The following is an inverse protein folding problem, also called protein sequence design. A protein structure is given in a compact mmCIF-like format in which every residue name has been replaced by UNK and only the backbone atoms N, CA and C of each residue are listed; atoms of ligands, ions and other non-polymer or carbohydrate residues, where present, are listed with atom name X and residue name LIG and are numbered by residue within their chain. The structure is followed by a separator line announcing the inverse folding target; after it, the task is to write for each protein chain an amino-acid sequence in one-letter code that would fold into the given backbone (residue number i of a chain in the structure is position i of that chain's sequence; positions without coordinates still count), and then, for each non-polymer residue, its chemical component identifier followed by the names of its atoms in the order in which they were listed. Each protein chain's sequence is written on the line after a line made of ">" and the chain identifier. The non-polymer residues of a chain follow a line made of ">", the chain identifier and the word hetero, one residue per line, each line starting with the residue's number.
data_IF_451666923301
#
_entry.id   IF_451666923301
#
_cell.length_a   1.000
_cell.length_b   1.000
_cell.length_c   1.000
_cell.angle_alpha   90.00
_cell.angle_beta   90.00
_cell.angle_gamma   90.00
#
_symmetry.space_group_name_H-M   'P 1'
#
loop_
_entity.id
_entity.type
_entity.pdbx_description
1 polymer ?
#
# COMPACT_ATOMS: atom_id res chain seq x y z
N UNK A 1 11.45 -21.70 -3.75
CA UNK A 1 10.31 -20.97 -4.84
C UNK A 1 10.71 -19.76 -5.29
N UNK A 2 10.85 -19.91 -6.57
CA UNK A 2 10.97 -18.47 -7.32
C UNK A 2 9.73 -17.55 -6.88
N UNK A 3 9.35 -16.83 -6.59
CA UNK A 3 8.44 -15.94 -6.26
C UNK A 3 8.50 -15.28 -7.38
N UNK A 4 6.44 -15.57 -7.94
CA UNK A 4 6.18 -14.72 -8.85
C UNK A 4 5.98 -13.36 -8.83
N UNK A 5 6.62 -12.61 -9.94
CA UNK A 5 6.38 -11.25 -9.87
C UNK A 5 5.23 -10.39 -10.46
N UNK A 6 4.85 -9.71 -10.15
CA UNK A 6 3.50 -8.94 -10.71
C UNK A 6 3.85 -7.48 -11.28
N UNK A 7 3.83 -6.78 -12.15
CA UNK A 7 3.91 -5.61 -12.85
C UNK A 7 2.92 -5.27 -11.75
N UNK A 8 2.96 -3.72 -11.23
CA UNK A 8 2.36 -2.69 -11.28
C UNK A 8 2.63 -1.20 -11.96
N UNK A 9 1.54 -0.88 -12.18
CA UNK A 9 1.98 0.54 -12.66
C UNK A 9 0.87 1.80 -12.23
N UNK A 10 1.17 2.95 -11.98
CA UNK A 10 0.36 4.16 -11.46
C UNK A 10 1.20 5.13 -12.27
N UNK A 11 0.19 6.39 -12.68
CA UNK A 11 0.74 7.69 -13.36
C UNK A 11 0.26 8.52 -12.23
N UNK A 12 1.18 9.72 -12.22
CA UNK A 12 1.02 10.74 -11.29
C UNK A 12 1.86 11.96 -11.59
N UNK A 13 0.86 12.88 -11.37
CA UNK A 13 1.14 14.00 -12.15
C UNK A 13 2.20 14.12 -13.64
N UNK A 14 1.67 13.04 -15.18
CA UNK A 14 2.12 12.86 -16.18
C UNK A 14 2.95 11.96 -15.87
N UNK A 15 3.61 11.29 -14.89
CA UNK A 15 4.47 10.43 -14.73
C UNK A 15 4.01 9.55 -14.51
N UNK A 16 4.64 7.98 -15.55
CA UNK A 16 4.22 6.68 -14.70
C UNK A 16 5.44 6.01 -14.58
N UNK A 17 4.76 4.97 -13.38
CA UNK A 17 5.82 4.79 -12.04
C UNK A 17 5.35 3.33 -11.94
N UNK A 18 6.58 2.32 -12.45
CA UNK A 18 6.36 0.79 -12.90
C UNK A 18 6.94 0.11 -11.73
N UNK A 19 6.58 -0.99 -11.17
CA UNK A 19 6.79 -1.54 -9.85
C UNK A 19 7.09 -3.50 -10.07
N UNK A 20 7.81 -4.01 -10.21
CA UNK A 20 7.83 -5.81 -9.85
C UNK A 20 7.58 -5.93 -8.47
N UNK A 21 6.70 -6.33 -7.90
CA UNK A 21 6.07 -6.74 -6.82
C UNK A 21 6.25 -8.28 -6.64
N UNK A 22 5.88 -9.16 -5.67
CA UNK A 22 5.23 -10.26 -5.43
C UNK A 22 4.14 -10.24 -5.26
N UNK A 23 3.18 -11.34 -6.06
CA UNK A 23 1.59 -11.17 -6.14
C UNK A 23 0.98 -10.84 -5.15
N UNK A 24 1.54 -11.68 -3.70
CA UNK A 24 0.57 -11.05 -2.76
C UNK A 24 0.78 -9.65 -2.32
N UNK A 25 1.76 -8.76 -2.29
CA UNK A 25 1.84 -7.30 -1.57
C UNK A 25 1.56 -7.08 -3.19
N UNK A 26 1.86 -7.13 -4.39
CA UNK A 26 1.24 -5.98 -5.51
C UNK A 26 -0.97 -6.36 -5.44
N UNK A 27 -1.01 -7.65 -4.79
CA UNK A 27 -2.44 -7.65 -4.37
C UNK A 27 -2.47 -6.43 -3.41
N UNK A 28 -2.24 -6.41 -2.02
CA UNK A 28 -2.19 -5.39 -1.04
C UNK A 28 -2.39 -4.27 -1.80
N UNK A 29 -0.84 -3.86 -2.55
CA UNK A 29 -1.22 -2.22 -3.18
C UNK A 29 -1.91 -1.87 -3.88
N UNK A 30 -2.38 -2.50 -4.87
CA UNK A 30 -3.81 -2.45 -5.62
C UNK A 30 -5.30 -2.18 -5.17
N UNK A 31 -5.08 -3.07 -4.04
CA UNK A 31 -6.50 -3.03 -3.18
C UNK A 31 -7.05 -1.43 -2.19
N UNK A 32 -5.41 -1.23 -1.80
CA UNK A 32 -5.51 0.31 -0.78
C UNK A 32 -5.46 1.16 -1.99
N UNK A 33 -5.17 1.23 -3.31
CA UNK A 33 -5.35 2.08 -4.34
C UNK A 33 -6.56 2.12 -4.60
N UNK A 34 -7.37 1.11 -4.80
CA UNK A 34 -8.77 1.06 -5.42
C UNK A 34 -9.36 1.70 -3.83
N UNK A 35 -9.12 1.51 -2.81
CA UNK A 35 -9.72 1.89 -1.32
C UNK A 35 -9.61 3.56 -1.13
N UNK A 36 -8.42 3.88 -1.96
CA UNK A 36 -7.98 5.74 -1.73
C UNK A 36 -8.36 6.42 -3.01
N UNK A 37 -8.82 5.70 -4.14
CA UNK A 37 -9.44 6.39 -5.42
C UNK A 37 -8.23 6.78 -6.21
N UNK A 38 -6.98 6.12 -5.86
CA UNK A 38 -5.98 5.75 -7.10
C UNK A 38 -6.33 4.43 -8.30
N UNK A 39 -6.41 4.88 -9.28
CA UNK A 39 -6.75 4.22 -10.41
C UNK A 39 -5.23 4.24 -11.20
N UNK A 40 -5.06 2.50 -11.59
CA UNK A 40 -3.99 2.31 -12.40
C UNK A 40 -3.98 2.84 -14.15
N UNK A 41 -5.18 2.78 -14.59
CA UNK A 41 -5.36 3.60 -16.24
C UNK A 41 -5.70 4.77 -16.24
N UNK A 42 -5.46 6.01 -14.81
CA UNK A 42 -5.53 7.10 -15.17
C UNK A 42 -4.34 7.89 -14.28
N UNK A 43 -4.12 9.20 -14.91
CA UNK A 43 -3.34 10.34 -13.79
C UNK A 43 -3.82 10.41 -12.76
N UNK A 44 -3.07 10.61 -11.64
CA UNK A 44 -3.66 10.74 -10.34
C UNK A 44 -2.98 12.11 -9.98
N UNK A 45 -3.54 12.65 -8.98
CA UNK A 45 -3.15 13.47 -8.67
C UNK A 45 -2.32 13.00 -7.15
N UNK A 46 -1.08 13.59 -7.00
CA UNK A 46 -0.02 13.12 -5.68
C UNK A 46 -0.46 13.18 -4.29
N UNK A 47 -1.74 14.38 -4.19
CA UNK A 47 -2.06 14.01 -3.03
C UNK A 47 -2.82 12.91 -2.23
N UNK A 48 -3.49 12.15 -3.35
CA UNK A 48 -4.37 10.96 -3.36
C UNK A 48 -3.46 9.77 -2.75
N UNK A 49 -1.77 9.41 -3.29
CA UNK A 49 -1.36 8.75 -2.75
C UNK A 49 -0.56 9.31 -1.63
N UNK A 50 -0.08 10.47 -0.91
CA UNK A 50 0.13 10.99 0.51
C UNK A 50 -1.16 10.47 1.58
N UNK A 51 -1.84 10.74 1.08
CA UNK A 51 -3.13 10.55 1.93
C UNK A 51 -3.57 9.43 2.25
N UNK A 52 -3.54 8.34 1.18
CA UNK A 52 -3.32 6.48 1.15
C UNK A 52 -2.19 6.22 1.88
N UNK A 53 -1.13 6.78 1.63
CA UNK A 53 -0.12 6.42 2.85
C UNK A 53 0.01 6.84 4.20
N UNK A 54 -0.93 8.12 4.64
CA UNK A 54 -0.84 8.35 5.82
C UNK A 54 -2.01 7.21 6.72
N UNK A 55 -2.92 7.27 5.96
CA UNK A 55 -4.02 6.26 5.86
C UNK A 55 -3.15 4.91 6.53
N UNK A 56 -2.36 4.11 5.97
CA UNK A 56 -1.44 3.13 6.15
C UNK A 56 -0.66 3.06 7.44
N UNK A 57 0.20 4.22 6.97
CA UNK A 57 1.30 4.17 8.21
C UNK A 57 0.36 4.31 9.64
N UNK A 58 -0.94 4.81 9.78
CA UNK A 58 -1.86 4.65 10.50
C UNK A 58 -2.32 3.66 11.24
N UNK A 59 -2.59 3.05 10.26
CA UNK A 59 -3.19 1.54 10.57
C UNK A 59 -1.93 0.54 11.03
N UNK A 60 -0.86 0.52 10.52
CA UNK A 60 0.43 0.08 11.22
C UNK A 60 0.59 0.23 12.27
N UNK A 61 0.59 1.66 12.55
CA UNK A 61 1.19 2.12 14.27
C UNK A 61 0.09 1.61 15.24
N UNK A 62 -1.45 1.54 14.86
CA UNK A 62 -2.29 0.93 15.70
C UNK A 62 -1.95 -0.53 15.70
N UNK A 63 -1.46 -0.85 14.72
CA UNK A 63 -1.40 -2.52 15.12
C UNK A 63 -0.29 -2.84 16.27
N UNK A 64 0.89 -1.72 15.71
CA UNK A 64 2.20 -2.37 16.56
C UNK A 64 1.59 -2.17 17.96
N UNK A 65 0.91 -1.14 18.49
CA UNK A 65 0.49 -0.56 19.59
C UNK A 65 -0.35 -1.75 20.27
N UNK A 66 -1.27 -2.40 19.62
CA UNK A 66 -1.89 -3.18 20.07
C UNK A 66 -1.36 -4.62 20.12
N UNK A 67 -0.08 -5.16 19.03
CA UNK A 67 0.77 -6.55 19.60
C UNK A 67 1.39 -6.29 20.78
N UNK A 68 1.62 -4.67 20.79
CA UNK A 68 2.55 -4.36 22.45
C UNK A 68 1.71 -4.89 23.57
N UNK A 69 0.41 -4.15 23.18
CA UNK A 69 -0.30 -4.05 24.56
C UNK A 69 -0.80 -5.97 24.97
N UNK A 70 -0.75 -7.26 23.60
CA UNK A 70 -0.80 -8.19 24.06
C UNK A 70 0.17 -8.86 24.34
N UNK A 71 1.44 -8.21 23.99
CA UNK A 71 3.08 -8.93 24.53
C UNK A 71 2.95 -8.46 26.29
N UNK A 72 2.31 -7.28 26.58
CA UNK A 72 2.59 -6.93 27.85
C UNK A 72 1.31 -7.99 28.87
N UNK A 73 0.61 -8.22 28.28
CA UNK A 73 -0.52 -9.04 29.08
C UNK A 73 0.33 -11.10 28.94
N UNK A 74 1.24 -11.08 28.06
CA UNK A 74 1.55 -12.52 28.33
C UNK A 74 2.79 -12.55 29.09
N UNK A 75 3.45 -11.47 29.16
CA UNK A 75 4.35 -11.62 30.42
C UNK A 75 3.68 -11.65 31.65
#
# INVERSE_FOLDING_TARGET
>A
MKKDLKKVSVTIAGTRYEFALEEEFAKFVLDIFNKNDIFIDQDNRPDKLLKAFLIISKEYFEYEENIKALMDEIE
#
